data_IF_347004377106
#
_entry.id   IF_347004377106
#
_cell.length_a   1.000
_cell.length_b   1.000
_cell.length_c   1.000
_cell.angle_alpha   90.00
_cell.angle_beta   90.00
_cell.angle_gamma   90.00
#
_symmetry.space_group_name_H-M   'P 1'
#
loop_
_entity.id
_entity.type
_entity.pdbx_description
1 polymer ?
#
# COMPACT_ATOMS: atom_id res chain seq x y z
N UNK A 1 14.10 -15.75 14.86
CA UNK A 1 14.21 -14.30 15.63
C UNK A 1 13.44 -13.60 15.64
N UNK A 2 12.89 -13.83 17.08
CA UNK A 2 11.21 -12.92 17.22
C UNK A 2 12.23 -11.12 17.49
N UNK A 3 11.63 -10.15 16.73
CA UNK A 3 12.10 -8.67 16.96
C UNK A 3 10.66 -7.86 17.70
N UNK A 4 10.60 -8.60 18.60
CA UNK A 4 9.13 -7.67 19.59
C UNK A 4 9.08 -6.10 19.12
N UNK A 5 7.98 -5.63 18.46
CA UNK A 5 7.32 -4.51 17.89
C UNK A 5 6.63 -4.45 19.28
N UNK A 6 6.46 -3.36 19.67
CA UNK A 6 6.04 -2.14 20.71
C UNK A 6 4.49 -1.64 20.42
N UNK A 7 3.20 -2.68 20.63
CA UNK A 7 2.25 -1.89 20.51
C UNK A 7 1.99 -1.12 21.66
N UNK A 8 1.94 0.26 21.44
CA UNK A 8 1.06 1.17 22.60
C UNK A 8 0.02 2.08 21.82
N UNK A 9 -0.94 1.79 21.70
CA UNK A 9 -2.04 2.53 21.64
C UNK A 9 -2.87 2.38 23.19
N UNK A 10 -2.15 3.23 23.58
CA UNK A 10 -2.50 3.30 25.24
C UNK A 10 -3.50 4.85 24.64
N UNK A 11 -5.03 4.66 24.76
CA UNK A 11 -5.99 5.60 25.18
C UNK A 11 -5.40 6.59 26.26
N UNK A 12 -4.96 8.55 26.17
CA UNK A 12 -5.40 9.36 27.22
C UNK A 12 -4.59 10.59 26.05
N UNK A 13 -5.24 11.25 26.36
CA UNK A 13 -4.99 13.00 25.74
C UNK A 13 -3.64 13.81 26.58
N UNK A 14 -2.67 13.18 25.61
CA UNK A 14 -1.72 14.05 26.93
C UNK A 14 -0.89 15.08 25.53
N UNK A 15 -1.79 16.54 25.88
CA UNK A 15 -1.15 17.68 24.94
C UNK A 15 0.38 17.77 24.86
N UNK A 16 1.03 17.53 23.82
CA UNK A 16 2.84 17.61 24.17
C UNK A 16 3.16 18.01 22.63
N UNK A 17 3.49 19.11 22.57
CA UNK A 17 3.93 20.10 21.35
C UNK A 17 4.74 20.09 20.59
N UNK A 18 4.75 19.05 19.70
CA UNK A 18 5.76 18.48 18.30
C UNK A 18 7.20 18.18 18.57
N UNK A 19 7.32 17.56 17.55
CA UNK A 19 8.23 17.49 16.32
C UNK A 19 7.33 16.33 15.44
N UNK A 20 6.70 17.49 14.60
CA UNK A 20 6.20 16.81 13.30
C UNK A 20 4.83 17.81 12.50
N UNK A 21 5.41 17.87 11.07
CA UNK A 21 4.28 18.86 10.82
C UNK A 21 3.22 18.84 10.88
N UNK A 22 2.34 19.78 11.54
CA UNK A 22 0.58 19.93 11.77
C UNK A 22 -0.04 19.14 10.67
N UNK A 23 0.19 19.56 9.79
CA UNK A 23 -0.48 18.77 8.77
C UNK A 23 -0.07 16.90 8.42
N UNK A 24 0.90 16.66 8.65
CA UNK A 24 1.33 15.35 9.07
C UNK A 24 0.29 14.56 10.12
N UNK A 25 0.26 15.28 11.22
CA UNK A 25 -0.38 14.95 12.31
C UNK A 25 -1.84 14.91 11.96
N UNK A 26 -3.05 16.01 11.36
CA UNK A 26 -4.03 15.67 10.94
C UNK A 26 -4.34 14.66 9.85
N UNK A 27 -3.37 14.79 9.19
CA UNK A 27 -3.58 13.73 8.54
C UNK A 27 -3.74 11.94 9.07
N UNK A 28 -2.85 12.06 9.69
CA UNK A 28 -2.42 10.68 11.07
C UNK A 28 -3.97 10.37 11.57
N UNK A 29 -4.64 11.63 12.35
CA UNK A 29 -5.55 10.93 13.03
C UNK A 29 -6.85 11.01 12.49
N UNK A 30 -6.94 11.70 11.11
CA UNK A 30 -8.40 11.26 10.49
C UNK A 30 -7.88 10.19 9.46
N UNK A 31 -7.50 9.61 9.55
CA UNK A 31 -6.68 8.32 8.97
C UNK A 31 -7.25 7.29 9.88
N UNK A 32 -6.53 7.59 11.05
CA UNK A 32 -6.88 6.66 12.08
C UNK A 32 -8.45 6.78 12.64
N UNK A 33 -9.19 7.76 12.55
CA UNK A 33 -10.52 7.68 12.82
C UNK A 33 -11.78 7.37 11.52
N UNK A 34 -11.02 7.54 10.13
CA UNK A 34 -11.82 7.41 9.16
C UNK A 34 -11.48 5.68 9.03
N UNK A 35 -10.33 4.71 9.72
CA UNK A 35 -9.92 3.48 9.38
C UNK A 35 -10.90 2.64 10.82
N UNK A 36 -11.28 3.44 11.99
CA UNK A 36 -12.36 2.86 13.24
C UNK A 36 -13.74 2.92 12.20
N UNK A 37 -13.80 4.37 11.63
CA UNK A 37 -15.28 3.93 11.74
C UNK A 37 -15.69 3.41 10.61
N UNK A 38 -14.96 3.07 9.46
CA UNK A 38 -14.83 2.05 8.23
C UNK A 38 -14.57 0.61 8.95
N UNK A 39 -14.35 0.31 10.42
CA UNK A 39 -13.80 -0.76 10.81
C UNK A 39 -14.13 -2.07 10.21
N UNK A 40 -15.47 -2.29 9.34
CA UNK A 40 -15.37 -3.79 8.33
C UNK A 40 -14.87 -3.71 7.16
N UNK A 41 -14.28 -2.65 6.71
CA UNK A 41 -13.34 -2.95 5.56
C UNK A 41 -12.17 -2.65 5.80
N UNK A 42 -11.60 -2.09 7.00
CA UNK A 42 -9.95 -2.30 7.11
C UNK A 42 -9.90 -2.98 8.36
N UNK A 43 -10.46 -4.07 8.99
CA UNK A 43 -10.62 -5.01 9.76
C UNK A 43 -8.89 -5.24 9.95
N UNK A 44 -8.22 -5.68 8.54
CA UNK A 44 -6.59 -6.31 9.06
C UNK A 44 -5.36 -4.92 8.96
N UNK A 45 -5.92 -3.90 8.31
CA UNK A 45 -5.07 -2.41 8.49
C UNK A 45 -4.46 -2.24 9.94
N UNK A 46 -3.22 -2.28 10.17
CA UNK A 46 -2.54 -1.71 11.16
C UNK A 46 -1.83 -0.76 10.58
N UNK A 47 -1.92 0.67 11.51
CA UNK A 47 -1.47 1.79 11.24
C UNK A 47 -0.42 1.76 12.32
N UNK A 48 0.78 2.70 11.48
CA UNK A 48 2.03 2.92 12.20
C UNK A 48 2.62 4.10 11.78
N UNK A 49 3.40 4.79 12.80
CA UNK A 49 3.79 6.22 12.27
C UNK A 49 5.22 6.10 12.30
N UNK A 50 6.21 6.52 11.69
CA UNK A 50 7.88 6.42 12.08
C UNK A 50 8.11 7.88 12.16
N UNK A 51 8.91 8.32 12.71
CA UNK A 51 9.67 10.43 12.85
C UNK A 51 10.77 9.41 12.57
N UNK A 52 10.87 10.10 11.86
CA UNK A 52 12.65 10.14 10.91
C UNK A 52 13.62 11.13 11.97
N UNK A 53 12.91 11.77 12.64
CA UNK A 53 13.63 12.58 13.84
C UNK A 53 14.08 11.92 14.64
N UNK A 54 13.05 10.71 15.42
CA UNK A 54 13.59 9.87 16.13
C UNK A 54 14.45 8.64 15.99
N UNK A 55 13.88 7.67 14.65
CA UNK A 55 14.24 6.68 14.13
C UNK A 55 14.64 7.09 12.68
N UNK A 56 15.72 7.82 12.53
CA UNK A 56 16.80 8.17 11.51
C UNK A 56 16.99 6.93 10.61
N UNK A 57 17.69 5.83 11.07
CA UNK A 57 17.77 4.41 10.89
C UNK A 57 16.86 3.99 9.96
N UNK A 58 15.73 3.67 10.62
CA UNK A 58 14.50 3.14 10.05
C UNK A 58 13.48 3.57 9.14
N UNK A 59 13.13 5.42 9.07
CA UNK A 59 13.37 5.86 7.97
C UNK A 59 14.15 5.91 6.79
N UNK A 60 15.43 5.81 6.95
CA UNK A 60 16.58 5.34 5.62
C UNK A 60 16.30 4.09 5.49
N UNK A 61 16.20 3.51 5.90
CA UNK A 61 16.00 1.73 5.18
C UNK A 61 14.33 1.74 4.52
N UNK A 62 13.44 2.58 4.94
CA UNK A 62 12.10 2.40 4.29
C UNK A 62 12.39 3.51 2.98
N UNK A 63 13.45 4.02 3.00
CA UNK A 63 13.09 5.00 1.82
C UNK A 63 12.63 6.28 2.16
N UNK A 64 12.07 7.20 3.32
CA UNK A 64 11.66 7.77 3.80
C UNK A 64 12.58 9.18 3.81
N UNK A 65 13.08 9.98 2.66
CA UNK A 65 14.12 11.22 2.44
C UNK A 65 13.40 12.46 3.07
N UNK A 66 12.96 12.67 4.56
CA UNK A 66 12.85 13.51 5.28
C UNK A 66 11.44 14.50 4.57
N UNK A 67 11.12 13.48 3.55
CA UNK A 67 9.38 14.04 3.64
C UNK A 67 8.57 13.02 3.56
N UNK A 68 7.17 13.50 4.08
CA UNK A 68 6.02 12.46 4.48
C UNK A 68 5.49 11.63 3.85
N UNK A 69 5.90 10.19 4.26
CA UNK A 69 5.96 9.10 2.92
C UNK A 69 5.29 7.82 3.72
N UNK A 70 4.01 8.12 2.43
CA UNK A 70 2.71 6.17 3.65
C UNK A 70 3.44 4.91 2.59
N UNK A 71 3.41 3.97 3.54
CA UNK A 71 3.95 2.89 2.40
C UNK A 71 2.62 2.13 3.29
N UNK A 72 2.31 1.25 2.31
CA UNK A 72 1.19 0.09 2.36
C UNK A 72 2.17 -1.07 2.17
N UNK A 73 1.59 -1.90 3.74
CA UNK A 73 2.75 -3.16 2.95
C UNK A 73 1.58 -4.72 2.99
N UNK A 74 1.81 -5.15 1.75
CA UNK A 74 0.96 -6.32 1.93
C UNK A 74 1.50 -7.31 1.44
N UNK A 75 1.79 -8.40 2.73
CA UNK A 75 2.69 -9.36 2.72
C UNK A 75 3.96 -8.53 2.81
N UNK A 76 4.72 -9.06 1.99
CA UNK A 76 6.28 -9.25 2.17
C UNK A 76 6.71 -8.02 0.89
N UNK A 77 5.93 -7.38 0.36
CA UNK A 77 5.51 -6.34 -0.91
C UNK A 77 5.12 -4.71 0.00
N UNK A 78 6.32 -4.01 -0.45
CA UNK A 78 5.99 -2.31 0.11
C UNK A 78 5.62 -1.58 -1.10
N UNK A 79 4.24 -0.54 -0.84
CA UNK A 79 3.51 -0.17 -1.93
C UNK A 79 4.56 1.81 -1.65
N UNK A 80 4.99 2.33 -1.90
CA UNK A 80 5.32 3.65 -1.84
C UNK A 80 3.88 4.94 -2.04
N UNK A 81 2.75 5.45 -1.70
CA UNK A 81 1.72 5.93 -2.05
C UNK A 81 2.42 7.14 -2.48
N UNK A 82 2.22 7.68 -4.00
CA UNK A 82 2.54 8.97 -4.77
C UNK A 82 1.37 9.69 -5.13
N UNK A 83 0.77 9.71 -4.80
CA UNK A 83 -0.69 10.05 -5.07
C UNK A 83 -1.05 11.85 -3.73
N UNK A 84 -2.37 12.07 -4.04
CA UNK A 84 -2.58 13.15 -3.05
C UNK A 84 -2.54 13.05 -1.84
N UNK A 85 -1.96 13.88 -1.11
CA UNK A 85 -2.06 13.19 0.19
C UNK A 85 -3.84 13.62 1.04
N UNK A 86 -4.70 13.00 0.68
CA UNK A 86 -5.96 13.34 1.20
C UNK A 86 -6.35 11.74 1.90
N UNK A 87 -6.70 11.54 3.27
CA UNK A 87 -7.17 10.42 3.58
C UNK A 87 -8.15 9.49 2.95
N UNK A 88 -9.28 10.09 1.52
CA UNK A 88 -9.81 9.43 0.86
C UNK A 88 -9.22 8.97 -0.06
N UNK A 89 -8.29 9.82 -0.87
CA UNK A 89 -7.50 8.89 -2.12
C UNK A 89 -6.55 7.96 -1.48
N UNK A 90 -6.11 8.52 -0.05
CA UNK A 90 -5.22 6.74 0.76
C UNK A 90 -5.96 5.74 0.80
N UNK A 91 -7.21 5.84 1.29
CA UNK A 91 -7.83 4.64 1.53
C UNK A 91 -8.32 4.04 0.38
N UNK A 92 -8.75 5.15 -0.62
CA UNK A 92 -9.23 4.30 -1.98
C UNK A 92 -8.13 3.42 -2.38
N UNK A 93 -6.82 3.78 -2.14
CA UNK A 93 -5.72 3.09 -2.78
C UNK A 93 -5.41 1.52 -1.96
N UNK A 94 -5.47 1.81 -0.71
CA UNK A 94 -5.27 0.51 0.20
C UNK A 94 -6.37 -0.22 0.01
N UNK A 95 -7.65 0.03 -0.08
CA UNK A 95 -8.47 -0.85 -0.31
C UNK A 95 -8.42 -1.48 -1.95
N UNK A 96 -8.08 -0.78 -2.84
CA UNK A 96 -7.99 -1.31 -4.09
C UNK A 96 -6.77 -2.47 -3.71
N UNK A 97 -5.63 -1.67 -3.19
CA UNK A 97 -4.23 -3.09 -3.16
C UNK A 97 -4.69 -4.32 -2.08
N UNK A 98 -5.95 -3.96 -0.98
CA UNK A 98 -6.51 -5.10 -0.18
C UNK A 98 -6.99 -6.08 -1.22
N UNK A 99 -7.85 -5.64 -2.07
CA UNK A 99 -8.87 -6.36 -2.56
C UNK A 99 -7.92 -7.52 -3.83
N UNK A 100 -6.34 -7.11 -4.21
CA UNK A 100 -5.82 -8.22 -4.69
C UNK A 100 -5.51 -9.24 -4.04
N UNK A 101 -5.31 -10.23 -4.74
CA UNK A 101 -4.59 -11.20 -4.04
C UNK A 101 -2.92 -11.05 -4.22
N UNK A 102 -1.98 -11.54 -3.14
CA UNK A 102 -0.75 -11.46 -2.41
C UNK A 102 -0.06 -11.98 -3.98
N UNK A 103 -0.22 -13.10 -4.65
CA UNK A 103 0.29 -13.49 -5.82
C UNK A 103 0.35 -12.43 -7.56
N UNK A 104 -0.98 -12.04 -7.37
CA UNK A 104 -1.47 -11.47 -8.49
C UNK A 104 -0.62 -9.97 -8.52
N UNK A 105 0.61 -9.87 -9.66
CA UNK A 105 1.08 -8.73 -9.93
C UNK A 105 -0.14 -7.58 -10.97
N UNK A 106 -0.15 -6.32 -9.80
CA UNK A 106 -1.42 -5.76 -11.17
C UNK A 106 -1.26 -5.33 -12.34
N UNK A 107 -0.69 -6.40 -13.40
CA UNK A 107 -0.58 -6.40 -14.86
C UNK A 107 -2.01 -7.02 -15.28
N UNK A 108 -3.19 -6.76 -16.01
CA UNK A 108 -4.03 -6.90 -16.83
C UNK A 108 -3.41 -7.29 -18.10
N UNK A 109 -3.66 -8.55 -18.44
CA UNK A 109 -3.27 -8.96 -19.98
C UNK A 109 -4.77 -8.32 -20.45
N UNK A 110 -3.44 -7.45 -21.62
CA UNK A 110 -4.94 -7.24 -22.74
C UNK A 110 -4.24 -7.73 -24.46
N UNK A 111 -5.27 -8.76 -24.80
CA UNK A 111 -5.23 -9.22 -25.62
C UNK A 111 -5.80 -8.98 -27.06
N UNK A 112 -6.95 -7.88 -26.68
CA UNK A 112 -7.50 -7.36 -28.00
C UNK A 112 -6.65 -5.89 -28.33
N UNK A 113 -6.75 -5.45 -30.11
CA UNK A 113 -7.09 -4.15 -29.84
C UNK A 113 -8.00 -2.95 -29.09
N UNK A 114 -9.09 -3.75 -29.00
CA UNK A 114 -10.65 -3.23 -28.75
C UNK A 114 -10.28 -3.16 -27.09
N UNK A 115 -9.63 -3.99 -25.98
CA UNK A 115 -9.97 -3.62 -24.55
C UNK A 115 -8.30 -3.10 -24.59
N UNK A 116 -7.72 -2.52 -25.51
CA UNK A 116 -6.15 -1.63 -25.34
C UNK A 116 -6.97 -0.16 -25.23
N UNK A 117 -7.46 -0.08 -26.49
CA UNK A 117 -8.59 1.06 -26.44
C UNK A 117 -9.34 1.81 -25.52
N UNK A 118 -10.04 0.66 -24.99
CA UNK A 118 -10.79 0.32 -23.32
C UNK A 118 -9.80 1.37 -22.25
N UNK A 119 -8.93 0.32 -22.35
CA UNK A 119 -8.29 0.65 -21.03
C UNK A 119 -7.34 2.13 -21.53
N UNK A 120 -6.86 1.86 -22.39
CA UNK A 120 -6.41 3.83 -22.90
C UNK A 120 -7.25 4.69 -22.90
N UNK A 121 -8.56 4.89 -22.89
CA UNK A 121 -9.56 5.97 -22.95
C UNK A 121 -10.04 5.90 -21.57
N UNK A 122 -9.94 4.99 -20.81
CA UNK A 122 -10.47 5.03 -19.02
C UNK A 122 -9.84 5.61 -18.35
N UNK A 123 -8.39 5.52 -18.64
CA UNK A 123 -6.99 6.46 -17.43
C UNK A 123 -5.88 7.58 -18.42
N UNK A 124 -5.67 8.31 -17.57
CA UNK A 124 -5.13 9.54 -18.29
C UNK A 124 -3.55 9.23 -18.60
N UNK A 125 -3.32 8.39 -17.69
CA UNK A 125 -1.98 7.91 -17.80
C UNK A 125 -2.03 6.27 -17.65
N UNK A 126 -1.49 5.57 -18.98
CA UNK A 126 -1.24 4.11 -18.98
C UNK A 126 0.29 3.92 -19.08
N UNK A 127 0.30 2.45 -18.52
CA UNK A 127 1.56 2.23 -18.30
C UNK A 127 1.58 0.72 -19.30
N UNK A 128 2.14 0.66 -20.44
CA UNK A 128 1.95 -0.46 -21.40
C UNK A 128 3.47 -1.79 -21.41
N UNK A 129 3.14 -2.81 -20.67
CA UNK A 129 4.17 -3.91 -21.00
C UNK A 129 4.22 -4.56 -22.30
N UNK A 130 4.96 -4.30 -23.23
CA UNK A 130 4.85 -5.25 -24.55
C UNK A 130 5.81 -6.43 -24.41
N UNK A 131 5.09 -7.46 -24.42
CA UNK A 131 6.00 -8.48 -24.02
C UNK A 131 5.95 -9.14 -25.67
N UNK A 132 6.74 -9.37 -26.44
CA UNK A 132 7.85 -9.29 -27.59
C UNK A 132 7.91 -10.86 -27.69
N UNK A 133 8.43 -11.90 -26.24
CA UNK A 133 9.05 -13.53 -26.30
C UNK A 133 8.23 -13.99 -25.41
N UNK A 134 6.95 -13.74 -25.17
CA UNK A 134 5.72 -14.76 -24.34
C UNK A 134 6.69 -15.21 -22.53
N UNK A 135 7.25 -14.53 -22.59
CA UNK A 135 7.55 -14.57 -20.81
C UNK A 135 7.04 -14.31 -19.98
N UNK A 136 5.64 -13.34 -19.84
CA UNK A 136 4.85 -12.94 -19.14
C UNK A 136 3.48 -13.79 -19.04
N UNK A 137 3.14 -14.44 -20.29
CA UNK A 137 2.33 -15.77 -20.13
C UNK A 137 2.75 -16.74 -19.01
N UNK A 138 4.42 -17.38 -18.80
CA UNK A 138 4.75 -17.92 -18.34
C UNK A 138 4.96 -17.74 -16.95
N UNK A 139 5.40 -16.15 -16.64
CA UNK A 139 5.74 -15.84 -15.54
C UNK A 139 4.22 -15.58 -14.53
N UNK A 140 2.81 -15.17 -15.68
CA UNK A 140 1.75 -15.27 -15.15
C UNK A 140 1.04 -16.67 -14.44
N UNK A 141 1.55 -17.54 -14.92
CA UNK A 141 1.10 -18.92 -15.19
C UNK A 141 1.90 -19.66 -14.05
N UNK A 142 3.38 -19.12 -13.64
CA UNK A 142 3.87 -19.71 -12.27
C UNK A 142 3.55 -19.16 -10.87
N UNK A 143 3.17 -17.96 -11.13
CA UNK A 143 2.61 -17.38 -9.86
C UNK A 143 1.06 -18.13 -9.30
N UNK A 144 0.10 -18.23 -10.27
CA UNK A 144 -0.86 -19.15 -10.13
C UNK A 144 -0.88 -20.92 -9.90
N UNK A 145 0.42 -21.23 -9.96
CA UNK A 145 0.45 -22.62 -9.74
C UNK A 145 1.19 -22.62 -8.38
N UNK A 146 2.07 -21.53 -7.59
CA UNK A 146 2.42 -21.88 -6.54
C UNK A 146 1.32 -21.72 -5.39
N UNK A 147 0.09 -21.56 -5.81
CA UNK A 147 -1.02 -21.21 -4.91
C UNK A 147 -2.18 -22.02 -4.90
N UNK A 148 -1.77 -23.71 -5.13
CA UNK A 148 -2.25 -24.68 -5.11
C UNK A 148 -1.94 -26.06 -5.67
N UNK A 149 -0.78 -26.88 -4.25
CA UNK A 149 -0.68 -27.82 -4.20
C UNK A 149 -0.17 -28.24 -2.53
N UNK A 150 -1.44 -28.27 -1.91
CA UNK A 150 -1.06 -28.81 -0.94
C UNK A 150 -2.64 -28.87 -0.44
N UNK A 151 -2.98 -30.71 -1.58
CA UNK A 151 -4.26 -31.41 -1.07
C UNK A 151 -3.00 -32.61 -0.53
N UNK A 152 -2.92 -32.88 0.94
CA UNK A 152 -3.20 -34.35 1.19
C UNK A 152 -4.13 -34.42 2.08
#
# INVERSE_FOLDING_TARGET
MQTTFRNRLDRHPVEERRPGSGESRTLMEELSQRITEKQEKFVTLKLMVVYSNNDRMLADALGAAGRLTIFYYHHFLSYKYQGRLRVQNILSSVHYLMSLLPEEIPLKSVNSPEDLRMFLNSTDKALLLLDHCGWTSRLLTQSKKNGSENVL
#
